data_IF_598522775409
#
_entry.id   IF_598522775409
#
_cell.length_a   1.000
_cell.length_b   1.000
_cell.length_c   1.000
_cell.angle_alpha   90.00
_cell.angle_beta   90.00
_cell.angle_gamma   90.00
#
_symmetry.space_group_name_H-M   'P 1'
#
loop_
_entity.id
_entity.type
_entity.pdbx_description
1 polymer ?
#
# COMPACT_ATOMS: atom_id res chain seq x y z
N UNK A 1 0.69 6.36 -21.88
CA UNK A 1 1.17 5.93 -20.97
C UNK A 1 -0.36 5.54 -19.79
N UNK A 2 -0.21 4.63 -19.86
CA UNK A 2 -1.53 4.00 -19.30
C UNK A 2 -1.49 4.72 -17.52
N UNK A 3 -2.35 5.48 -17.27
CA UNK A 3 -2.29 6.02 -15.42
C UNK A 3 -2.86 4.77 -14.61
N UNK A 4 -2.63 4.50 -13.52
CA UNK A 4 -2.56 3.49 -13.37
C UNK A 4 -4.21 3.55 -12.16
N UNK A 5 -5.04 2.38 -12.25
CA UNK A 5 -6.36 1.99 -11.86
C UNK A 5 -6.18 3.05 -10.29
N UNK A 6 -5.23 2.43 -9.51
CA UNK A 6 -5.42 3.21 -8.36
C UNK A 6 -3.47 4.19 -7.74
N UNK A 7 -3.77 4.83 -6.69
CA UNK A 7 -2.21 5.20 -6.68
C UNK A 7 -2.19 5.00 -5.27
N UNK A 8 -1.63 4.59 -4.08
CA UNK A 8 -0.94 4.91 -2.90
C UNK A 8 0.05 5.46 -2.15
N UNK A 9 -0.26 5.95 -1.35
CA UNK A 9 0.35 7.22 -0.41
C UNK A 9 0.46 6.46 0.62
N UNK A 10 1.69 6.61 1.48
CA UNK A 10 2.07 6.11 2.39
C UNK A 10 2.41 7.54 3.64
N UNK A 11 1.33 7.62 4.35
CA UNK A 11 1.16 9.15 5.35
C UNK A 11 2.03 8.37 6.69
N UNK A 12 3.15 8.85 6.58
CA UNK A 12 3.94 9.46 7.99
C UNK A 12 3.71 10.20 8.56
N UNK A 13 3.45 10.51 9.96
CA UNK A 13 3.95 11.77 10.78
C UNK A 13 5.15 12.70 9.97
N UNK A 14 5.11 13.98 10.44
CA UNK A 14 6.53 14.97 10.41
C UNK A 14 7.33 14.60 11.13
N UNK A 15 8.33 14.23 10.65
CA UNK A 15 9.57 13.97 11.57
C UNK A 15 9.69 12.45 11.54
N UNK A 16 8.95 11.51 10.66
CA UNK A 16 9.50 9.66 10.72
C UNK A 16 10.70 9.71 10.61
N UNK A 17 11.29 8.88 10.74
CA UNK A 17 12.39 8.07 10.09
C UNK A 17 11.90 7.41 8.83
N UNK A 18 12.65 7.80 7.68
CA UNK A 18 12.78 7.21 6.37
C UNK A 18 12.71 5.65 6.17
N UNK A 19 12.52 4.95 7.39
CA UNK A 19 12.56 3.41 7.82
C UNK A 19 11.28 3.22 8.64
N UNK A 20 10.46 2.67 8.31
CA UNK A 20 9.16 2.02 8.78
C UNK A 20 9.70 1.12 9.86
N UNK A 21 9.26 0.63 11.09
CA UNK A 21 9.28 -0.26 12.44
C UNK A 21 8.30 -1.52 12.23
N UNK A 22 9.18 -2.38 12.38
CA UNK A 22 8.56 -3.98 12.74
C UNK A 22 7.35 -3.18 13.47
N UNK A 23 6.46 -3.95 13.46
CA UNK A 23 4.75 -4.11 13.95
C UNK A 23 3.85 -2.81 14.29
N UNK A 24 5.07 -1.80 13.71
CA UNK A 24 4.50 -0.30 13.20
C UNK A 24 2.95 -0.03 12.47
N UNK A 25 1.82 0.79 13.00
CA UNK A 25 0.45 0.58 12.09
C UNK A 25 0.79 1.99 11.58
N UNK A 26 1.11 2.12 10.10
CA UNK A 26 1.27 2.47 9.51
C UNK A 26 -0.17 3.35 8.50
N UNK A 27 -0.17 4.39 8.08
CA UNK A 27 -1.58 4.48 7.33
C UNK A 27 -0.91 4.95 6.04
N UNK A 28 -1.73 4.30 4.81
CA UNK A 28 -1.98 4.26 3.93
C UNK A 28 -2.64 4.60 3.20
N UNK A 29 -3.00 5.68 2.47
CA UNK A 29 -3.54 6.30 1.90
C UNK A 29 -3.69 5.67 0.33
N UNK A 30 -5.10 4.85 -0.42
CA UNK A 30 -5.58 4.48 -1.35
C UNK A 30 -6.02 5.62 -2.74
N UNK A 31 -6.10 6.25 -3.44
CA UNK A 31 -6.43 7.00 -3.98
C UNK A 31 -7.08 5.63 -5.41
N UNK A 32 -8.55 5.72 -5.21
CA UNK A 32 -8.76 4.57 -6.65
C UNK A 32 -9.65 5.40 -7.67
N UNK A 33 -8.61 5.68 -9.13
CA UNK A 33 -9.29 6.83 -10.23
C UNK A 33 -10.27 5.45 -10.56
N UNK A 34 -10.77 3.91 -10.58
CA UNK A 34 -11.20 3.40 -11.05
C UNK A 34 -12.13 2.41 -9.68
N UNK A 35 -13.29 2.17 -10.23
CA UNK A 35 -13.71 1.14 -9.17
C UNK A 35 -12.84 -0.11 -8.94
N UNK A 36 -12.77 -0.11 -7.44
CA UNK A 36 -11.65 -1.17 -7.08
C UNK A 36 -12.56 -2.17 -6.25
N UNK A 37 -12.30 -3.66 -6.35
CA UNK A 37 -12.99 -4.71 -6.03
C UNK A 37 -11.94 -6.06 -6.21
N UNK A 38 -12.36 -6.84 -4.87
CA UNK A 38 -11.02 -7.46 -4.94
C UNK A 38 -9.65 -7.38 -4.76
N UNK A 39 -9.19 -6.06 -4.77
CA UNK A 39 -7.86 -5.82 -4.70
C UNK A 39 -6.95 -6.02 -3.41
N UNK A 40 -5.58 -6.14 -3.24
CA UNK A 40 -5.05 -6.85 -1.68
C UNK A 40 -3.45 -5.95 -2.01
N UNK A 41 -3.34 -4.97 -0.50
CA UNK A 41 -2.10 -4.87 -0.99
C UNK A 41 -0.72 -5.64 -0.65
N UNK A 42 -0.01 -5.56 -1.21
CA UNK A 42 0.90 -6.56 -1.30
C UNK A 42 2.37 -5.54 -1.13
N UNK A 43 3.56 -6.03 0.04
CA UNK A 43 4.42 -5.71 0.37
C UNK A 43 5.24 -7.10 -0.30
N UNK A 44 6.56 -6.08 -1.15
CA UNK A 44 7.15 -7.29 -2.00
C UNK A 44 6.26 -8.07 -2.81
N UNK A 45 6.78 -9.42 -1.88
CA UNK A 45 5.99 -10.80 -2.41
C UNK A 45 4.68 -11.00 -1.56
N UNK A 46 4.93 -10.58 0.19
CA UNK A 46 3.62 -10.91 0.25
C UNK A 46 2.82 -9.97 0.50
N UNK A 47 1.43 -11.08 0.91
CA UNK A 47 0.03 -10.10 0.64
C UNK A 47 -0.15 -9.24 2.28
N UNK A 48 -0.21 -8.49 2.38
CA UNK A 48 -0.08 -7.99 3.46
C UNK A 48 -1.63 -7.85 4.53
N UNK A 49 -2.50 -6.89 3.51
CA UNK A 49 -3.94 -7.45 3.74
C UNK A 49 -4.89 -7.05 2.36
N UNK A 50 -5.85 -6.86 2.41
CA UNK A 50 -7.18 -6.64 1.08
C UNK A 50 -7.65 -5.19 1.70
N UNK A 51 -7.85 -4.89 0.52
CA UNK A 51 -8.84 -3.72 0.17
C UNK A 51 -10.49 -3.66 0.43
N UNK A 52 -11.25 -3.05 1.20
CA UNK A 52 -12.46 -3.51 0.23
C UNK A 52 -13.10 -3.08 -0.80
N UNK A 53 -14.20 -2.83 -1.51
CA UNK A 53 -14.80 -2.47 -2.32
C UNK A 53 -14.55 -1.12 -2.21
N UNK A 54 -13.38 -0.18 -3.29
CA UNK A 54 -13.34 1.20 -3.00
C UNK A 54 -14.52 1.97 -4.03
N UNK A 55 -15.06 2.89 -4.07
CA UNK A 55 -15.68 3.50 -5.86
C UNK A 55 -14.61 4.26 -6.58
N UNK A 56 -14.96 4.19 -7.81
CA UNK A 56 -13.83 5.19 -8.24
C UNK A 56 -14.08 6.91 -8.21
N UNK A 57 -12.76 7.10 -8.01
CA UNK A 57 -12.27 8.86 -7.99
C UNK A 57 -12.69 8.81 -5.95
N UNK A 58 -12.62 7.94 -5.27
CA UNK A 58 -12.33 8.07 -3.81
C UNK A 58 -10.81 7.62 -3.42
N UNK A 59 -10.61 8.25 -2.16
CA UNK A 59 -9.39 7.93 -1.36
C UNK A 59 -9.87 6.72 -0.13
N UNK A 60 -9.57 5.97 0.02
CA UNK A 60 -9.36 5.32 1.11
C UNK A 60 -8.12 5.23 2.12
N UNK A 61 -8.30 5.57 3.12
CA UNK A 61 -7.37 5.42 4.17
C UNK A 61 -7.51 4.18 5.10
N UNK A 62 -6.36 3.54 4.81
CA UNK A 62 -6.32 2.20 5.68
C UNK A 62 -5.02 2.35 6.45
N UNK A 63 -5.12 1.89 7.65
CA UNK A 63 -3.96 1.14 8.32
C UNK A 63 -3.50 0.16 8.44
N UNK A 64 -2.54 -0.53 8.25
CA UNK A 64 -1.77 -2.01 8.29
C UNK A 64 -1.06 -1.79 9.10
N UNK A 65 -0.34 -3.07 9.89
CA UNK A 65 0.67 -3.45 10.35
C UNK A 65 1.69 -3.97 9.45
N UNK A 66 3.13 -3.33 10.13
CA UNK A 66 4.19 -3.17 9.16
C UNK A 66 4.46 -4.65 9.55
N UNK A 67 4.94 -5.47 8.55
CA UNK A 67 5.17 -6.72 8.87
C UNK A 67 6.65 -7.04 9.44
N UNK A 68 7.20 -8.22 9.88
CA UNK A 68 8.88 -8.46 10.71
C UNK A 68 9.66 -8.29 9.52
N UNK A 69 9.40 -7.97 8.38
CA UNK A 69 10.88 -7.76 7.69
C UNK A 69 11.32 -7.09 7.06
N UNK A 70 12.37 -6.92 8.25
CA UNK A 70 13.91 -5.93 8.30
C UNK A 70 14.70 -5.79 6.80
N UNK A 71 14.45 -4.87 6.09
CA UNK A 71 14.93 -4.28 5.25
C UNK A 71 14.06 -3.74 3.72
N UNK A 72 14.68 -2.84 2.71
CA UNK A 72 13.89 -2.77 1.61
C UNK A 72 12.97 -3.35 1.22
N UNK A 73 11.51 -2.92 1.16
CA UNK A 73 10.53 -3.49 0.91
C UNK A 73 9.79 -2.64 -0.04
N UNK A 74 8.50 -3.02 -1.06
CA UNK A 74 7.93 -2.49 -1.95
C UNK A 74 6.79 -2.52 -1.51
N UNK A 75 5.65 -1.76 -1.44
CA UNK A 75 4.43 -1.65 -1.48
C UNK A 75 3.45 -1.59 -2.49
N UNK A 76 3.04 -2.47 -3.19
CA UNK A 76 2.04 -2.21 -4.29
C UNK A 76 0.44 -2.39 -4.01
N UNK A 77 -0.70 -2.48 -5.08
CA UNK A 77 -1.50 -2.81 -5.18
C UNK A 77 -1.85 -3.47 -6.37
N UNK A 78 -2.29 -4.60 -5.81
CA UNK A 78 -2.67 -6.15 -6.82
C UNK A 78 -4.09 -6.30 -6.59
N UNK A 79 -4.50 -6.61 -8.61
CA UNK A 79 -6.21 -6.95 -8.61
C UNK A 79 -6.28 -8.40 -8.50
N UNK A 80 -7.24 -9.16 -8.32
CA UNK A 80 -7.66 -10.27 -8.15
C UNK A 80 -6.54 -11.43 -9.23
N UNK A 81 -6.36 -10.98 -10.36
CA UNK A 81 -5.48 -11.39 -11.27
C UNK A 81 -4.04 -11.55 -10.83
N UNK A 82 -3.72 -10.86 -10.08
CA UNK A 82 -2.01 -10.66 -9.59
C UNK A 82 -1.77 -9.46 -10.30
N UNK A 83 -2.06 -8.71 -11.05
CA UNK A 83 -1.77 -7.60 -11.96
C UNK A 83 -1.48 -6.12 -11.32
N UNK A 84 -0.10 -5.64 -10.61
CA UNK A 84 -0.18 -4.36 -10.47
C UNK A 84 -1.10 -3.40 -10.93
N UNK A 85 -1.99 -2.87 -9.82
CA UNK A 85 -3.00 -1.87 -10.12
C UNK A 85 -2.59 -0.47 -9.74
N UNK A 86 -1.57 -0.26 -9.25
CA UNK A 86 -0.74 1.00 -8.20
C UNK A 86 0.31 1.31 -8.88
N UNK A 87 1.05 2.55 -8.50
CA UNK A 87 2.68 2.67 -8.14
C UNK A 87 2.81 1.85 -6.95
N UNK A 88 4.30 1.68 -6.97
CA UNK A 88 5.27 0.97 -6.18
C UNK A 88 5.89 2.22 -5.23
N UNK A 89 5.64 2.42 -3.59
CA UNK A 89 6.15 2.73 -2.55
C UNK A 89 7.50 1.90 -1.78
N UNK A 90 8.53 2.37 -2.16
CA UNK A 90 9.63 1.95 -1.37
C UNK A 90 9.68 2.24 -0.10
N UNK A 91 9.83 0.92 0.92
CA UNK A 91 9.77 1.41 2.19
C UNK A 91 11.10 0.60 2.56
N UNK A 92 11.56 0.89 3.44
CA UNK A 92 12.59 0.72 4.29
C UNK A 92 12.05 0.30 5.59
N UNK A 93 12.37 -1.36 6.28
CA UNK A 93 11.95 -1.70 7.25
C UNK A 93 13.01 -1.78 8.43
N UNK A 94 13.44 -1.37 9.73
CA UNK A 94 14.43 -1.40 10.19
C UNK A 94 13.88 -1.97 11.86
N UNK A 95 15.08 -2.38 12.52
CA UNK A 95 14.48 -2.95 13.77
C UNK A 95 14.55 -1.57 15.39
#
# INVERSE_FOLDING_TARGET
>A
MSLPDATIELKLPEGHPENLTEGESVMLNVNAFKALDGVHIRMGTAKVDSLPSVRSNTTHSMQFEVPDYIGTNTISLHDRDGKSISNKLEVVIAP
#
